data_IF_340842446226
#
_entry.id   IF_340842446226
#
_cell.length_a   1.000
_cell.length_b   1.000
_cell.length_c   1.000
_cell.angle_alpha   90.00
_cell.angle_beta   90.00
_cell.angle_gamma   90.00
#
_symmetry.space_group_name_H-M   'P 1'
#
loop_
_entity.id
_entity.type
_entity.pdbx_description
1 polymer ?
#
# COMPACT_ATOMS: atom_id res chain seq x y z
N UNK A 1 -41.96 -33.60 -31.09
CA UNK A 1 -41.37 -33.18 -29.96
C UNK A 1 -40.41 -32.63 -29.93
N UNK A 2 -40.59 -31.38 -30.41
CA UNK A 2 -38.71 -30.51 -30.27
C UNK A 2 -38.94 -30.30 -28.53
N UNK A 3 -37.77 -30.03 -28.50
CA UNK A 3 -37.47 -29.71 -26.79
C UNK A 3 -37.47 -28.47 -26.91
N UNK A 4 -38.63 -27.97 -25.99
CA UNK A 4 -38.47 -25.89 -25.90
C UNK A 4 -37.17 -25.76 -24.93
N UNK A 5 -36.94 -24.35 -24.90
CA UNK A 5 -36.14 -23.62 -24.37
C UNK A 5 -36.53 -23.60 -23.24
N UNK A 6 -35.82 -24.19 -21.57
CA UNK A 6 -36.16 -23.80 -20.24
C UNK A 6 -36.21 -21.92 -20.45
N UNK A 7 -36.92 -21.51 -18.92
CA UNK A 7 -36.94 -20.66 -18.34
C UNK A 7 -35.62 -19.50 -17.93
N UNK A 8 -34.65 -20.79 -17.67
CA UNK A 8 -32.95 -20.60 -17.77
C UNK A 8 -33.00 -20.43 -18.48
N UNK A 9 -33.02 -21.06 -19.85
CA UNK A 9 -32.29 -20.41 -20.76
C UNK A 9 -32.55 -19.03 -21.37
N UNK A 10 -33.86 -18.91 -21.09
CA UNK A 10 -34.38 -17.36 -21.74
C UNK A 10 -33.83 -16.50 -21.08
N UNK A 11 -33.71 -16.46 -19.74
CA UNK A 11 -32.92 -15.75 -18.87
C UNK A 11 -31.38 -15.20 -19.14
N UNK A 12 -30.76 -16.33 -19.05
CA UNK A 12 -29.28 -16.35 -19.94
C UNK A 12 -28.90 -15.86 -21.47
N UNK A 13 -29.78 -15.77 -22.15
CA UNK A 13 -29.63 -15.31 -23.54
C UNK A 13 -29.86 -14.02 -23.39
N UNK A 14 -31.33 -13.26 -22.31
CA UNK A 14 -31.11 -12.19 -22.20
C UNK A 14 -30.26 -11.37 -21.37
N UNK A 15 -29.45 -11.67 -20.58
CA UNK A 15 -28.30 -11.24 -19.99
C UNK A 15 -27.10 -11.22 -20.70
N UNK A 16 -27.19 -12.20 -21.71
CA UNK A 16 -25.82 -11.79 -22.74
C UNK A 16 -24.63 -13.22 -21.93
N UNK A 17 -24.75 -13.66 -21.09
CA UNK A 17 -23.69 -14.26 -20.43
C UNK A 17 -23.32 -16.09 -21.44
N UNK A 18 -23.98 -15.99 -22.50
CA UNK A 18 -23.35 -17.59 -23.34
C UNK A 18 -22.75 -17.40 -24.12
N UNK A 19 -22.01 -18.22 -24.56
CA UNK A 19 -20.85 -18.20 -25.54
C UNK A 19 -21.94 -17.93 -26.72
N UNK A 20 -21.10 -16.76 -28.20
CA UNK A 20 -21.93 -16.90 -29.08
C UNK A 20 -22.15 -18.23 -30.20
N UNK A 21 -21.96 -19.40 -30.27
CA UNK A 21 -22.63 -20.54 -30.75
C UNK A 21 -23.87 -20.76 -30.18
N UNK A 22 -23.62 -21.06 -28.86
CA UNK A 22 -24.98 -21.40 -28.14
C UNK A 22 -26.21 -20.64 -28.37
N UNK A 23 -25.50 -18.74 -27.87
CA UNK A 23 -26.53 -17.88 -28.42
C UNK A 23 -27.18 -17.96 -29.96
N UNK A 24 -26.20 -18.09 -31.18
CA UNK A 24 -26.77 -18.63 -32.44
C UNK A 24 -28.18 -19.42 -32.35
N UNK A 25 -27.76 -21.14 -31.91
CA UNK A 25 -28.53 -21.97 -31.59
C UNK A 25 -29.73 -21.61 -31.21
N UNK A 26 -30.31 -20.87 -30.00
CA UNK A 26 -31.29 -19.98 -29.27
C UNK A 26 -31.81 -19.24 -29.76
N UNK A 27 -31.01 -18.27 -30.66
CA UNK A 27 -32.18 -17.36 -31.34
C UNK A 27 -32.40 -18.31 -33.00
N UNK A 28 -31.83 -19.50 -33.46
CA UNK A 28 -32.20 -19.96 -34.22
C UNK A 28 -33.52 -20.88 -33.93
N UNK A 29 -33.54 -21.52 -32.96
CA UNK A 29 -35.17 -22.17 -32.03
C UNK A 29 -35.84 -20.89 -32.04
N UNK A 30 -35.87 -19.80 -31.52
CA UNK A 30 -36.49 -18.44 -31.30
C UNK A 30 -37.08 -18.55 -32.67
N UNK A 31 -36.54 -18.50 -33.52
CA UNK A 31 -37.22 -17.95 -35.57
C UNK A 31 -38.37 -19.57 -35.76
N UNK A 32 -37.61 -21.06 -35.23
CA UNK A 32 -38.77 -21.94 -35.85
C UNK A 32 -39.71 -22.09 -34.84
N UNK A 33 -39.83 -21.81 -33.14
CA UNK A 33 -40.57 -22.20 -32.02
C UNK A 33 -41.15 -21.26 -31.72
N UNK A 34 -42.73 -20.54 -31.87
CA UNK A 34 -43.65 -19.92 -31.55
C UNK A 34 -43.77 -19.45 -30.07
N UNK A 35 -43.82 -20.52 -29.58
CA UNK A 35 -44.15 -20.56 -28.26
C UNK A 35 -43.13 -20.25 -27.41
N UNK A 36 -42.17 -20.33 -27.85
CA UNK A 36 -40.64 -19.80 -26.90
C UNK A 36 -40.61 -18.31 -27.31
N UNK A 37 -40.80 -17.96 -28.88
CA UNK A 37 -40.43 -16.59 -29.30
C UNK A 37 -41.75 -15.61 -28.65
N UNK A 38 -42.98 -15.82 -27.91
CA UNK A 38 -43.88 -15.42 -27.28
C UNK A 38 -43.46 -15.31 -26.05
N UNK A 39 -42.72 -15.90 -24.75
CA UNK A 39 -42.07 -16.36 -24.06
C UNK A 39 -41.16 -15.27 -24.16
N UNK A 40 -40.19 -15.43 -24.78
CA UNK A 40 -39.47 -14.59 -24.90
C UNK A 40 -39.22 -13.13 -25.11
N UNK A 41 -40.38 -12.77 -25.73
CA UNK A 41 -40.84 -11.42 -25.96
C UNK A 41 -41.33 -10.86 -24.78
N UNK A 42 -42.19 -11.81 -23.63
CA UNK A 42 -42.70 -10.95 -22.58
C UNK A 42 -42.01 -10.98 -22.01
N UNK A 43 -40.62 -11.64 -21.59
CA UNK A 43 -39.47 -11.52 -20.84
C UNK A 43 -38.78 -10.05 -21.05
N UNK A 44 -38.31 -9.76 -22.36
CA UNK A 44 -38.04 -8.89 -22.92
C UNK A 44 -38.41 -7.84 -22.77
N UNK A 45 -39.92 -7.71 -22.57
CA UNK A 45 -40.82 -6.48 -21.99
C UNK A 45 -40.75 -5.94 -20.58
N UNK A 46 -40.78 -7.07 -19.74
CA UNK A 46 -40.30 -6.91 -18.30
C UNK A 46 -38.96 -6.19 -18.36
N UNK A 47 -38.13 -6.92 -18.94
CA UNK A 47 -35.96 -6.26 -18.98
C UNK A 47 -36.15 -5.14 -19.20
N UNK A 48 -36.88 -4.61 -20.47
CA UNK A 48 -36.79 -3.56 -20.67
C UNK A 48 -37.51 -2.60 -19.62
N UNK A 49 -38.66 -2.86 -19.34
CA UNK A 49 -39.38 -2.12 -18.01
C UNK A 49 -38.30 -1.45 -16.79
N UNK A 50 -37.73 -2.59 -16.33
CA UNK A 50 -36.92 -2.46 -15.48
C UNK A 50 -35.07 -2.05 -15.64
N UNK A 51 -35.31 -1.87 -17.27
CA UNK A 51 -34.14 -1.59 -16.98
C UNK A 51 -34.08 0.23 -17.47
N UNK A 52 -35.05 0.75 -17.37
CA UNK A 52 -36.01 2.26 -17.43
C UNK A 52 -35.30 2.56 -16.17
N UNK A 53 -33.96 2.89 -15.26
CA UNK A 53 -34.04 3.65 -14.25
C UNK A 53 -33.03 4.68 -14.78
N UNK A 54 -33.26 5.76 -13.89
CA UNK A 54 -32.33 6.77 -14.62
C UNK A 54 -30.83 6.88 -14.43
N UNK A 55 -30.13 6.95 -15.53
CA UNK A 55 -28.66 6.94 -15.84
C UNK A 55 -28.15 7.86 -15.43
N UNK A 56 -28.47 8.79 -14.84
CA UNK A 56 -28.41 9.94 -13.78
C UNK A 56 -28.67 9.69 -12.59
N UNK A 57 -27.07 9.31 -11.81
CA UNK A 57 -26.71 9.13 -10.68
C UNK A 57 -27.31 10.50 -9.85
N UNK A 58 -27.92 10.63 -8.65
CA UNK A 58 -27.89 11.64 -7.88
C UNK A 58 -26.38 12.38 -7.52
N UNK A 59 -26.70 13.76 -7.82
CA UNK A 59 -25.86 14.66 -7.59
C UNK A 59 -24.65 14.48 -5.98
N UNK A 60 -23.66 14.39 -6.09
CA UNK A 60 -22.86 13.69 -5.41
C UNK A 60 -23.33 12.67 -4.84
N UNK A 61 -23.47 11.53 -5.35
CA UNK A 61 -23.46 9.97 -5.09
C UNK A 61 -22.28 9.33 -4.72
N UNK A 62 -21.21 9.92 -5.67
CA UNK A 62 -19.65 9.45 -5.19
C UNK A 62 -19.26 9.97 -4.04
N UNK A 63 -19.91 10.95 -3.70
CA UNK A 63 -19.01 11.18 -2.50
C UNK A 63 -20.02 10.95 -1.31
N UNK A 64 -21.28 10.87 -1.63
CA UNK A 64 -22.13 9.55 0.00
C UNK A 64 -21.53 8.26 -0.45
N UNK A 65 -20.98 7.43 -1.49
CA UNK A 65 -20.67 6.40 -1.49
C UNK A 65 -19.11 6.35 -1.09
N UNK A 66 -18.44 6.85 -1.23
CA UNK A 66 -17.14 7.04 -0.29
C UNK A 66 -16.46 7.31 0.48
N UNK A 67 -17.84 8.44 1.09
CA UNK A 67 -17.72 8.59 2.64
C UNK A 67 -19.10 7.43 3.62
N UNK A 68 -19.47 6.38 2.50
CA UNK A 68 -20.00 5.70 3.47
C UNK A 68 -18.93 4.50 3.36
N UNK A 69 -18.26 3.91 2.38
CA UNK A 69 -16.96 3.12 2.24
C UNK A 69 -16.06 3.96 3.31
N UNK A 70 -16.36 4.83 4.30
CA UNK A 70 -15.11 4.24 5.29
C UNK A 70 -14.98 3.13 5.57
N UNK A 71 -14.06 1.95 5.18
CA UNK A 71 -13.57 1.14 5.47
C UNK A 71 -12.98 1.86 6.28
N UNK A 72 -12.72 1.44 7.60
CA UNK A 72 -12.02 1.78 9.15
C UNK A 72 -10.12 1.66 8.01
N UNK A 73 -10.10 2.89 7.89
CA UNK A 73 -9.07 3.33 7.28
C UNK A 73 -8.03 2.57 8.31
N UNK A 74 -7.14 1.47 8.18
CA UNK A 74 -5.93 0.47 8.83
C UNK A 74 -5.58 1.60 9.68
N UNK A 75 -6.10 1.79 11.10
CA UNK A 75 -5.62 2.86 12.12
C UNK A 75 -4.05 2.44 11.84
N UNK A 76 -3.50 3.67 11.42
CA UNK A 76 -1.78 3.19 10.93
C UNK A 76 -1.24 3.17 12.68
N UNK A 77 -1.13 1.90 12.50
CA UNK A 77 -0.70 1.36 13.91
C UNK A 77 0.10 2.01 14.30
N UNK A 78 0.32 2.37 15.52
CA UNK A 78 1.45 3.14 16.18
C UNK A 78 2.91 2.43 16.17
N UNK A 79 2.38 1.04 15.93
CA UNK A 79 3.69 -0.20 15.95
C UNK A 79 5.14 0.32 15.23
N UNK A 80 4.76 0.87 13.67
CA UNK A 80 5.73 0.89 12.90
C UNK A 80 6.53 1.98 13.53
N UNK A 81 6.41 3.20 14.45
CA UNK A 81 6.95 4.23 14.79
C UNK A 81 7.65 3.65 15.94
N UNK A 82 6.80 2.78 17.05
CA UNK A 82 7.49 2.25 17.65
C UNK A 82 8.95 1.18 17.52
N UNK A 83 8.52 0.42 16.61
CA UNK A 83 9.70 -0.62 16.09
C UNK A 83 11.21 -0.01 15.68
N UNK A 84 10.93 1.00 14.95
CA UNK A 84 11.72 1.98 14.06
C UNK A 84 12.78 2.65 15.35
N UNK A 85 12.06 2.97 16.10
CA UNK A 85 12.41 4.05 16.92
C UNK A 85 13.56 3.12 18.40
N UNK A 86 13.50 1.96 18.40
CA UNK A 86 13.30 0.75 19.09
C UNK A 86 15.09 0.39 18.61
N UNK A 87 14.80 0.10 17.29
CA UNK A 87 15.86 -0.28 16.90
C UNK A 87 16.51 0.68 16.46
N UNK A 88 16.35 1.97 16.03
CA UNK A 88 17.54 3.01 15.95
C UNK A 88 18.73 3.29 17.49
N UNK A 89 17.69 3.00 18.56
CA UNK A 89 18.04 3.35 19.75
C UNK A 89 19.13 1.93 20.06
N UNK A 90 18.95 0.77 19.59
CA UNK A 90 19.88 -0.55 19.74
C UNK A 90 21.13 -0.48 18.90
N UNK A 91 20.54 0.18 17.69
CA UNK A 91 21.94 0.44 16.62
C UNK A 91 22.88 1.48 17.25
N UNK A 92 22.57 2.37 17.94
CA UNK A 92 23.21 3.64 18.25
C UNK A 92 23.78 3.35 19.66
N UNK A 93 23.28 2.39 20.40
CA UNK A 93 24.20 2.02 21.77
C UNK A 93 25.10 0.76 21.25
N UNK A 94 24.72 -0.07 20.18
CA UNK A 94 25.70 -1.22 19.40
C UNK A 94 26.60 -0.65 18.86
N UNK A 95 26.57 0.53 18.40
CA UNK A 95 27.38 1.50 17.68
C UNK A 95 28.65 2.17 18.38
N UNK A 96 27.59 2.70 19.91
CA UNK A 96 28.86 3.60 20.50
C UNK A 96 29.72 2.63 21.64
N UNK A 97 29.05 1.21 22.15
CA UNK A 97 29.82 0.13 22.67
C UNK A 97 30.87 -0.25 21.80
N UNK A 98 30.88 -0.37 20.72
CA UNK A 98 31.35 -0.92 19.59
C UNK A 98 32.50 0.17 19.42
N UNK A 99 32.26 0.87 19.00
CA UNK A 99 33.69 2.31 18.63
C UNK A 99 34.22 2.52 20.31
N UNK A 100 33.45 2.69 21.57
CA UNK A 100 34.15 2.19 22.85
C UNK A 100 34.94 1.32 23.05
N UNK A 101 34.95 0.12 22.78
CA UNK A 101 36.01 -1.51 22.93
C UNK A 101 36.92 -1.07 21.75
N UNK A 102 36.60 -0.90 20.37
CA UNK A 102 37.71 -1.49 19.38
C UNK A 102 38.12 0.14 18.95
N UNK A 103 37.67 1.03 19.34
CA UNK A 103 38.36 2.30 18.75
C UNK A 103 37.86 2.93 17.43
N UNK A 104 37.99 4.05 17.25
CA UNK A 104 37.42 4.71 15.70
C UNK A 104 38.10 4.00 14.53
N UNK A 105 39.37 3.30 14.98
CA UNK A 105 40.35 2.92 13.81
C UNK A 105 39.91 1.92 13.04
N UNK A 106 39.26 0.77 14.09
CA UNK A 106 38.67 -0.40 13.65
C UNK A 106 37.36 0.42 12.00
N UNK A 107 36.91 1.61 12.85
CA UNK A 107 35.68 1.36 11.99
C UNK A 107 36.20 1.80 10.47
N UNK A 108 37.37 2.80 10.63
CA UNK A 108 37.66 3.18 9.42
C UNK A 108 38.04 2.05 8.31
N UNK A 109 39.01 1.44 9.25
CA UNK A 109 39.60 0.19 9.00
C UNK A 109 38.49 -0.79 7.90
N UNK A 110 37.09 -0.42 8.72
CA UNK A 110 36.21 -1.55 7.85
C UNK A 110 35.87 -0.66 6.93
N UNK A 111 35.21 0.40 6.73
CA UNK A 111 34.79 1.48 5.54
C UNK A 111 35.75 1.22 4.78
N UNK A 112 36.78 1.46 4.84
CA UNK A 112 37.87 1.38 3.77
C UNK A 112 38.44 0.16 3.06
N UNK A 113 38.31 -0.87 3.74
CA UNK A 113 37.89 -2.37 2.91
C UNK A 113 36.82 -2.70 2.61
N UNK A 114 36.05 -2.18 2.63
CA UNK A 114 34.46 -2.07 1.86
C UNK A 114 34.46 -1.25 0.67
N UNK A 115 34.88 -1.90 -0.14
CA UNK A 115 34.89 -1.63 -1.46
C UNK A 115 33.74 -1.66 -2.25
N UNK A 116 33.18 -0.20 -1.79
CA UNK A 116 31.50 -0.32 -2.70
C UNK A 116 32.29 0.10 -4.23
N UNK A 117 31.47 0.06 -5.27
CA UNK A 117 32.35 -0.12 -6.75
C UNK A 117 31.88 1.31 -7.29
N UNK A 118 30.82 2.04 -6.54
CA UNK A 118 29.99 3.39 -6.94
C UNK A 118 30.42 4.62 -6.23
N UNK A 119 30.61 4.56 -5.26
CA UNK A 119 30.94 5.66 -4.21
C UNK A 119 33.09 6.13 -3.89
N UNK A 120 33.04 6.88 -4.72
CA UNK A 120 34.29 7.33 -5.09
C UNK A 120 34.68 8.37 -3.68
N UNK A 121 34.05 8.04 -2.22
CA UNK A 121 34.03 9.03 -1.35
C UNK A 121 35.64 9.14 -1.30
N UNK A 122 36.13 10.31 -1.75
CA UNK A 122 37.38 10.95 -0.93
C UNK A 122 37.37 11.20 0.45
N UNK A 123 37.89 10.08 1.33
CA UNK A 123 38.31 10.18 3.02
C UNK A 123 38.55 11.79 3.78
N UNK A 124 38.59 12.42 2.77
CA UNK A 124 39.94 13.49 2.60
C UNK A 124 38.74 14.67 3.69
N UNK A 125 37.74 14.57 3.51
CA UNK A 125 36.96 15.21 3.97
C UNK A 125 36.82 14.89 5.92
N UNK A 126 36.92 13.55 5.88
CA UNK A 126 36.25 12.77 7.19
C UNK A 126 37.93 12.94 8.06
N UNK A 127 38.98 13.09 7.83
CA UNK A 127 40.20 13.41 8.23
C UNK A 127 40.30 14.88 8.51
N UNK A 128 39.73 15.77 7.86
CA UNK A 128 39.90 17.12 8.14
C UNK A 128 38.95 17.51 9.49
N UNK A 129 37.59 16.44 10.10
CA UNK A 129 36.74 16.71 10.83
C UNK A 129 37.13 15.83 11.92
N UNK A 130 37.78 14.49 11.66
CA UNK A 130 38.45 14.07 12.64
C UNK A 130 39.93 15.02 13.27
N UNK A 131 40.73 15.81 12.52
CA UNK A 131 41.87 16.67 13.04
C UNK A 131 40.96 17.86 14.08
N UNK A 132 39.83 18.48 13.27
CA UNK A 132 38.97 19.22 14.35
C UNK A 132 38.63 18.29 15.73
N UNK A 133 38.37 16.94 15.78
CA UNK A 133 37.88 16.70 16.49
C UNK A 133 39.11 16.09 17.74
N UNK A 134 40.24 16.19 17.67
CA UNK A 134 41.24 15.91 18.32
C UNK A 134 42.14 17.01 18.67
N UNK A 135 41.84 18.71 18.14
CA UNK A 135 42.40 19.89 18.42
C UNK A 135 41.06 20.58 19.71
N UNK A 136 39.78 20.37 19.25
CA UNK A 136 38.54 20.46 20.27
C UNK A 136 38.99 19.20 20.84
N UNK A 137 39.57 19.51 22.75
CA UNK A 137 39.76 18.27 23.78
C UNK A 137 37.94 17.84 23.66
N UNK A 138 37.09 17.44 23.23
CA UNK A 138 35.80 17.05 23.43
C UNK A 138 35.92 15.73 23.56
N UNK A 139 35.89 15.55 25.27
CA UNK A 139 35.56 14.09 25.68
C UNK A 139 34.64 13.33 24.97
N UNK A 140 35.41 12.32 24.51
CA UNK A 140 34.06 11.23 23.59
C UNK A 140 33.05 10.76 24.51
N UNK A 141 32.70 10.98 25.79
CA UNK A 141 31.84 10.53 27.10
C UNK A 141 30.80 12.20 26.63
N UNK A 142 31.14 13.39 26.14
CA UNK A 142 30.21 14.51 26.74
C UNK A 142 29.77 14.64 25.53
N UNK A 143 30.36 14.26 24.11
CA UNK A 143 29.47 13.60 23.02
C UNK A 143 28.87 12.73 22.89
N UNK A 144 29.05 11.57 23.19
CA UNK A 144 27.63 10.52 23.88
C UNK A 144 26.46 11.17 24.20
N UNK A 145 27.10 11.67 25.73
CA UNK A 145 25.81 12.29 26.34
C UNK A 145 25.00 13.26 25.14
N UNK A 146 25.48 14.08 24.20
CA UNK A 146 24.65 15.22 23.59
C UNK A 146 23.83 14.32 23.17
N UNK A 147 24.11 13.18 22.34
CA UNK A 147 23.69 12.65 21.32
C UNK A 147 22.22 11.92 21.82
N UNK A 148 22.51 11.20 23.29
CA UNK A 148 21.65 10.80 23.70
C UNK A 148 20.59 11.62 24.54
N UNK A 149 20.93 12.73 24.69
CA UNK A 149 19.78 13.78 25.01
C UNK A 149 19.33 14.81 24.20
N UNK A 150 19.96 14.29 22.65
CA UNK A 150 19.45 14.84 21.21
C UNK A 150 17.98 14.11 21.17
N UNK A 151 18.22 12.58 21.47
CA UNK A 151 17.65 11.39 21.00
C UNK A 151 16.32 11.41 21.94
N UNK A 152 16.95 11.89 23.46
CA UNK A 152 15.40 11.99 24.13
C UNK A 152 14.56 12.92 23.87
N UNK A 153 15.13 14.26 23.33
CA UNK A 153 14.48 15.45 22.93
C UNK A 153 13.62 14.76 21.92
N UNK A 154 14.25 14.23 20.59
CA UNK A 154 13.33 13.85 19.55
C UNK A 154 12.19 12.63 19.98
N UNK A 155 12.49 11.46 21.08
CA UNK A 155 11.36 10.64 21.39
C UNK A 155 10.29 11.78 21.73
N UNK A 156 10.88 12.62 22.99
CA UNK A 156 9.76 13.52 23.75
C UNK A 156 8.81 14.40 22.84
N UNK A 157 9.55 14.70 21.84
CA UNK A 157 9.07 15.49 21.02
C UNK A 157 8.15 14.89 20.36
N UNK A 158 8.36 13.37 19.28
CA UNK A 158 7.34 12.68 19.00
C UNK A 158 6.36 12.39 19.05
N UNK A 159 6.61 11.82 20.74
CA UNK A 159 5.30 11.29 21.58
C UNK A 159 4.56 12.67 22.10
N UNK A 160 5.13 13.79 22.21
CA UNK A 160 4.01 15.18 22.40
C UNK A 160 2.97 15.38 21.05
N UNK A 161 3.77 15.47 19.84
CA UNK A 161 3.12 15.93 18.76
C UNK A 161 2.15 14.64 18.21
N UNK A 162 2.07 13.43 18.84
CA UNK A 162 0.72 12.29 18.49
C UNK A 162 -0.08 12.82 19.08
N UNK A 163 -0.57 13.43 19.95
CA UNK A 163 -1.51 13.72 20.55
C UNK A 163 -2.59 14.85 20.44
N UNK A 164 -1.96 15.50 19.21
CA UNK A 164 -3.29 16.35 18.62
C UNK A 164 -3.09 15.92 17.36
#
# INVERSE_FOLDING_TARGET
MSKHLTEWDIQVLLDGNLPAAVARVFREHLQQCNPCRKQFEQYTQVYQALNTEPESLPENFTDRVVSALHLESPKKDSFFNKEILLTGIFALLGLGISLYFTGVDFLLSFFRNMKLPHLNVEFTALKQILGLWNALHLDLPVVLAGIVLLILVAVADSVIFQRH
#
